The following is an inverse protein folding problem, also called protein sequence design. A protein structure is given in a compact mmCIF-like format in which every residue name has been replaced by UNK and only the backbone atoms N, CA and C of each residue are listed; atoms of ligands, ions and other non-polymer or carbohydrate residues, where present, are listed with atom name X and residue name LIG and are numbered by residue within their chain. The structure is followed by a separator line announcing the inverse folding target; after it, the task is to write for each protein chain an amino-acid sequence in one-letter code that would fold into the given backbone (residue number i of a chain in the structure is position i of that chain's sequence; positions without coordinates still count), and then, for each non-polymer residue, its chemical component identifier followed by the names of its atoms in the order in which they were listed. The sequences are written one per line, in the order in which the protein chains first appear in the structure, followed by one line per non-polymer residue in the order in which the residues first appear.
data_IF_134171142418
#
_entry.id   IF_134171142418
#
_cell.length_a   1.000
_cell.length_b   1.000
_cell.length_c   1.000
_cell.angle_alpha   90.00
_cell.angle_beta   90.00
_cell.angle_gamma   90.00
#
_symmetry.space_group_name_H-M   'P 1'
#
loop_
_entity.id
_entity.type
_entity.pdbx_description
1 polymer ?
#
# COMPACT_ATOMS: atom_id res chain seq x y z
N UNK A 1 3.30 16.08 8.69
CA UNK A 1 4.16 15.24 9.93
C UNK A 1 4.03 14.78 10.99
N UNK A 2 2.56 14.81 11.24
CA UNK A 2 1.65 13.43 12.05
C UNK A 2 1.21 12.24 11.06
N UNK A 3 1.91 12.23 10.06
CA UNK A 3 1.14 10.68 9.37
C UNK A 3 2.41 10.37 8.62
N UNK A 4 2.60 8.55 8.85
CA UNK A 4 3.90 8.13 8.55
C UNK A 4 3.97 8.45 6.99
N UNK A 5 5.04 8.59 6.80
CA UNK A 5 5.53 9.40 5.16
C UNK A 5 7.05 9.10 4.52
N UNK A 6 6.56 8.39 3.45
CA UNK A 6 8.60 8.30 2.83
C UNK A 6 8.90 9.10 2.64
N UNK A 7 10.24 8.89 2.71
CA UNK A 7 11.27 9.87 2.49
C UNK A 7 11.90 9.97 0.94
N UNK A 8 11.33 8.40 0.11
CA UNK A 8 11.67 8.62 -1.05
C UNK A 8 11.47 10.04 -2.48
N UNK A 9 11.62 10.80 -2.58
CA UNK A 9 11.90 11.85 -3.42
C UNK A 9 10.74 10.92 -5.14
N UNK A 10 9.73 10.92 -5.21
CA UNK A 10 8.93 10.25 -6.28
C UNK A 10 9.23 11.08 -7.83
N UNK A 11 9.35 12.09 -7.50
CA UNK A 11 9.96 12.76 -8.67
C UNK A 11 11.37 12.82 -9.26
N UNK A 12 11.61 12.56 -10.49
CA UNK A 12 13.00 12.70 -11.49
C UNK A 12 13.61 11.14 -11.65
N UNK A 13 13.04 10.49 -10.85
CA UNK A 13 13.97 8.89 -11.21
C UNK A 13 12.57 8.08 -12.51
N UNK A 14 14.11 7.39 -13.17
CA UNK A 14 12.82 6.32 -14.27
C UNK A 14 11.85 5.52 -14.01
N UNK A 15 10.59 6.09 -14.01
CA UNK A 15 9.23 5.51 -13.97
C UNK A 15 9.14 3.98 -14.22
N UNK A 16 10.23 3.53 -15.08
CA UNK A 16 10.47 1.83 -15.18
C UNK A 16 10.86 1.06 -14.14
N UNK A 17 11.29 1.04 -13.03
CA UNK A 17 12.43 1.05 -12.40
C UNK A 17 12.79 1.24 -10.38
N UNK A 18 12.03 2.34 -10.35
CA UNK A 18 11.48 2.90 -8.89
C UNK A 18 10.60 1.96 -8.13
N UNK A 19 10.63 0.73 -7.58
CA UNK A 19 9.75 0.17 -6.88
C UNK A 19 9.22 0.94 -5.62
N UNK A 20 9.62 1.96 -5.07
CA UNK A 20 9.34 2.44 -4.11
C UNK A 20 8.42 3.84 -4.42
N UNK A 21 8.18 4.13 -5.87
CA UNK A 21 6.74 4.62 -6.35
C UNK A 21 5.61 4.05 -6.31
N UNK A 22 5.83 2.75 -7.33
CA UNK A 22 4.53 1.63 -7.47
C UNK A 22 4.54 1.36 -5.90
N UNK A 23 5.16 0.95 -5.06
CA UNK A 23 5.03 1.10 -3.38
C UNK A 23 4.05 2.20 -2.75
N UNK A 24 4.31 3.04 -2.78
CA UNK A 24 3.43 4.16 -2.23
C UNK A 24 2.46 4.51 -2.59
N UNK A 25 2.24 4.23 -3.86
CA UNK A 25 0.34 4.15 -4.69
C UNK A 25 0.08 2.98 -4.22
N UNK A 26 0.48 2.12 -4.01
CA UNK A 26 0.50 0.38 -4.02
C UNK A 26 -0.70 0.83 -2.13
N UNK A 27 0.38 1.18 -1.37
CA UNK A 27 0.66 1.87 0.13
C UNK A 27 -1.02 2.20 0.81
N UNK A 28 -1.09 3.92 -0.60
CA UNK A 28 -1.92 4.08 -0.69
C UNK A 28 -3.41 3.86 -0.98
N UNK A 29 -3.34 2.80 -1.86
CA UNK A 29 -5.05 2.46 -2.37
C UNK A 29 -5.04 1.41 -1.39
N UNK A 30 -4.05 0.53 -0.66
CA UNK A 30 -4.64 -0.58 0.10
C UNK A 30 -5.19 0.04 1.46
N UNK A 31 -4.85 1.10 1.77
CA UNK A 31 -4.80 1.89 3.20
C UNK A 31 -6.27 2.77 2.75
N UNK A 32 -7.16 2.73 1.52
CA UNK A 32 -7.60 3.72 1.21
C UNK A 32 -9.14 2.46 1.63
N UNK A 33 -8.81 1.11 0.47
CA UNK A 33 -9.69 -0.14 0.55
C UNK A 33 -9.98 -0.46 1.70
N UNK A 34 -8.55 -1.02 2.43
CA UNK A 34 -9.20 -1.51 3.71
C UNK A 34 -9.99 -0.34 4.92
N UNK A 35 -10.32 0.86 4.40
CA UNK A 35 -10.73 1.94 5.55
C UNK A 35 -12.62 1.85 4.49
N UNK A 36 -12.38 1.93 3.34
CA UNK A 36 -13.82 1.58 2.75
C UNK A 36 -14.31 -0.03 2.81
N UNK A 37 -13.46 -0.64 2.52
CA UNK A 37 -14.20 -2.00 2.35
C UNK A 37 -14.41 -2.98 4.31
N UNK A 38 -13.76 -2.49 5.20
CA UNK A 38 -13.98 -3.05 6.48
C UNK A 38 -14.02 -1.62 7.28
N UNK A 39 -15.76 -1.76 7.38
CA UNK A 39 -16.77 -0.65 8.22
C UNK A 39 -16.31 -0.10 9.63
N UNK A 40 -15.50 -1.67 10.52
CA UNK A 40 -15.21 -1.35 11.49
C UNK A 40 -13.41 -0.69 11.87
N UNK A 41 -12.68 -0.63 11.12
CA UNK A 41 -11.60 0.34 10.48
C UNK A 41 -12.19 1.85 10.63
N UNK A 42 -11.53 2.40 11.08
CA UNK A 42 -11.49 3.98 11.36
C UNK A 42 -10.49 4.70 10.64
N UNK A 43 -8.84 3.79 10.72
CA UNK A 43 -7.63 4.43 10.16
C UNK A 43 -7.05 3.16 9.71
N UNK A 44 -5.81 3.38 8.46
CA UNK A 44 -5.00 2.70 7.95
C UNK A 44 -4.13 2.77 7.68
N UNK A 45 -2.51 2.70 8.28
CA UNK A 45 -1.45 2.77 7.38
C UNK A 45 -0.54 1.38 6.79
N UNK A 46 -0.18 1.55 5.83
CA UNK A 46 0.35 0.52 5.31
C UNK A 46 1.61 0.87 4.79
N UNK A 47 2.79 -0.15 4.88
CA UNK A 47 4.10 -0.02 5.14
C UNK A 47 4.51 -1.42 3.83
N UNK A 48 4.96 -0.96 2.84
CA UNK A 48 5.73 -2.08 2.00
C UNK A 48 7.19 -1.83 1.75
N UNK A 49 7.80 -2.88 2.05
CA UNK A 49 9.63 -2.94 1.82
C UNK A 49 9.82 -3.37 0.53
N UNK A 50 10.78 -3.08 -0.22
CA UNK A 50 10.79 -4.05 -1.15
C UNK A 50 12.78 -4.92 -1.16
N UNK A 51 12.92 -5.97 -1.61
CA UNK A 51 14.30 -6.68 -1.47
C UNK A 51 14.76 -6.32 -2.96
N UNK A 52 15.75 -5.58 -3.17
CA UNK A 52 16.59 -5.57 -4.44
C UNK A 52 16.73 -7.09 -5.25
N UNK A 53 16.39 -7.42 -6.09
CA UNK A 53 16.20 -8.75 -6.75
C UNK A 53 14.80 -9.44 -6.75
N UNK A 54 13.92 -8.78 -5.72
CA UNK A 54 12.65 -9.75 -5.65
C UNK A 54 11.76 -9.04 -6.46
N UNK A 55 10.96 -9.74 -6.78
CA UNK A 55 9.34 -9.41 -7.34
C UNK A 55 8.86 -8.43 -6.81
N UNK A 56 7.79 -7.39 -7.45
CA UNK A 56 6.67 -6.52 -7.27
C UNK A 56 6.19 -6.64 -5.89
N UNK A 57 5.65 -7.98 -6.63
CA UNK A 57 4.68 -8.59 -5.67
C UNK A 57 4.78 -9.47 -4.44
N UNK A 58 6.11 -9.95 -4.49
CA UNK A 58 6.80 -10.32 -2.97
C UNK A 58 7.47 -9.41 -2.10
N UNK A 59 7.28 -8.29 -1.79
CA UNK A 59 7.71 -7.29 -0.85
C UNK A 59 8.77 -8.22 0.71
N UNK A 60 9.20 -7.07 0.88
CA UNK A 60 10.79 -8.24 2.17
C UNK A 60 9.47 -8.02 3.35
N UNK A 61 8.94 -6.84 3.20
CA UNK A 61 7.71 -6.80 4.12
C UNK A 61 6.62 -5.90 3.93
N UNK A 62 5.18 -6.86 4.18
CA UNK A 62 4.04 -5.63 4.24
C UNK A 62 3.73 -5.57 5.53
N UNK A 63 3.28 -4.45 5.57
CA UNK A 63 2.46 -4.35 7.59
C UNK A 63 1.24 -3.33 7.37
N UNK A 64 0.05 -3.84 7.76
CA UNK A 64 -1.60 -3.00 7.86
C UNK A 64 -1.25 -2.78 9.25
N UNK A 65 -1.24 -1.38 9.53
CA UNK A 65 -1.63 -1.06 11.36
C UNK A 65 -2.83 -0.79 11.22
N UNK A 66 -3.88 -0.80 11.82
CA UNK A 66 -5.30 -0.52 11.46
C UNK A 66 -5.75 0.18 13.06
N UNK A 67 -6.46 0.77 12.99
CA UNK A 67 -7.68 1.46 14.13
C UNK A 67 -8.89 1.38 13.85
N UNK A 68 -8.99 0.17 15.25
CA UNK A 68 -10.75 -0.12 15.02
C UNK A 68 -11.44 1.25 15.10
N UNK A 69 -12.77 0.77 14.78
CA UNK A 69 -14.00 2.05 15.29
C UNK A 69 -14.07 2.03 16.73
N UNK A 70 -14.22 0.68 17.12
CA UNK A 70 -14.54 0.20 18.64
C UNK A 70 -14.18 -0.93 18.96
N UNK A 71 -13.65 -1.25 20.27
CA UNK A 71 -13.26 -2.09 20.75
C UNK A 71 -11.63 -2.64 20.29
N UNK A 72 -11.43 -3.83 20.14
CA UNK A 72 -9.99 -4.66 19.77
C UNK A 72 -9.96 -5.00 18.40
N UNK A 73 -9.38 -5.24 17.89
CA UNK A 73 -8.62 -5.68 16.55
C UNK A 73 -9.37 -7.50 16.52
N UNK A 74 -10.38 -7.29 15.96
CA UNK A 74 -10.50 -8.66 15.92
C UNK A 74 -10.08 -10.23 15.07
N UNK A 75 -9.72 -11.33 15.14
CA UNK A 75 -9.04 -12.10 13.95
C UNK A 75 -9.85 -11.99 12.80
N UNK A 76 -11.08 -11.60 12.62
CA UNK A 76 -11.67 -11.67 11.89
C UNK A 76 -11.22 -10.56 10.94
N UNK A 77 -11.09 -9.43 11.46
CA UNK A 77 -10.76 -7.90 11.03
C UNK A 77 -9.37 -7.88 10.43
N UNK A 78 -8.35 -8.89 11.18
CA UNK A 78 -6.38 -8.95 10.87
C UNK A 78 -7.52 -9.85 9.27
N UNK A 79 -7.78 -11.02 8.90
CA UNK A 79 -7.97 -12.05 8.15
C UNK A 79 -8.45 -10.51 6.84
N UNK A 80 -9.67 -10.10 6.86
CA UNK A 80 -10.08 -9.36 6.61
C UNK A 80 -8.83 -7.91 5.47
N UNK A 81 -8.30 -7.56 6.42
CA UNK A 81 -7.10 -6.70 6.06
C UNK A 81 -6.03 -7.78 5.31
N UNK A 82 -5.64 -8.31 5.28
CA UNK A 82 -4.77 -9.38 4.90
C UNK A 82 -4.71 -10.01 3.67
N UNK A 83 -6.39 -9.90 3.17
CA UNK A 83 -6.89 -10.52 2.16
C UNK A 83 -7.11 -9.19 1.15
N UNK A 84 -6.96 -8.34 1.74
CA UNK A 84 -7.20 -6.74 0.77
C UNK A 84 -5.80 -6.07 0.33
N UNK A 85 -4.78 -6.66 1.44
CA UNK A 85 -3.65 -6.09 1.14
C UNK A 85 -2.79 -7.60 -0.12
N UNK A 86 -3.09 -8.55 0.07
CA UNK A 86 -2.70 -9.79 -0.60
C UNK A 86 -2.87 -9.20 -2.54
N UNK A 87 -4.60 -8.80 -2.04
CA UNK A 87 -5.13 -8.52 -3.21
C UNK A 87 -4.68 -7.83 -4.12
N UNK A 88 -4.18 -6.24 -3.56
CA UNK A 88 -3.43 -5.11 -4.26
C UNK A 88 -2.11 -5.75 -4.57
N UNK A 89 -1.54 -6.51 -3.74
CA UNK A 89 0.13 -7.22 -4.00
C UNK A 89 0.02 -8.22 -5.62
N UNK A 90 -0.92 -8.89 -5.67
CA UNK A 90 -1.43 -9.47 -7.15
C UNK A 90 -1.20 -8.09 -7.65
N UNK A 91 -2.01 -7.44 -7.70
CA UNK A 91 -2.16 -6.17 -8.88
C UNK A 91 -1.20 -5.48 -9.04
N UNK A 92 -0.12 -5.87 -8.62
CA UNK A 92 0.96 -4.56 -8.38
C UNK A 92 1.61 -4.07 -9.71
N UNK A 93 1.19 -5.09 -11.00
CA UNK A 93 1.71 -4.97 -12.14
C UNK A 93 1.06 -3.84 -12.93
N UNK A 94 -0.37 -3.64 -12.46
CA UNK A 94 -1.27 -2.98 -12.74
C UNK A 94 -1.48 -1.19 -12.71
N UNK A 95 -0.98 -1.05 -11.01
CA UNK A 95 -0.67 0.00 -10.48
C UNK A 95 0.73 0.17 -11.17
N UNK A 96 1.72 -0.11 -11.57
CA UNK A 96 3.01 0.29 -12.55
C UNK A 96 2.00 0.61 -13.45
N UNK A 97 1.71 -0.25 -13.77
CA UNK A 97 1.07 0.24 -16.44
C UNK A 97 -0.31 1.83 -15.61
N UNK A 98 -0.99 2.15 -14.70
CA UNK A 98 -1.52 3.06 -14.63
C UNK A 98 -0.50 4.35 -14.37
N UNK A 99 0.49 4.49 -13.58
CA UNK A 99 1.50 5.18 -13.13
C UNK A 99 2.24 5.72 -14.69
N UNK A 100 2.96 4.80 -15.28
CA UNK A 100 3.27 4.72 -16.54
C UNK A 100 2.03 5.33 -17.24
N UNK A 101 1.07 5.19 -17.41
CA UNK A 101 0.07 5.86 -17.85
C UNK A 101 -0.51 7.75 -17.66
N UNK A 102 0.70 7.84 -16.58
CA UNK A 102 -0.16 9.56 -15.48
C UNK A 102 -1.26 9.34 -15.02
N UNK A 103 -1.77 8.18 -14.64
CA UNK A 103 -3.66 8.58 -13.70
C UNK A 103 -3.14 8.94 -12.37
N UNK A 104 -1.73 9.04 -12.21
CA UNK A 104 -1.57 9.25 -10.34
C UNK A 104 -1.45 10.72 -10.42
N UNK A 105 -1.62 11.86 -9.80
CA UNK A 105 -0.54 12.78 -9.15
C UNK A 105 0.82 12.35 -8.79
N UNK A 106 1.45 12.44 -9.08
CA UNK A 106 2.70 12.11 -7.98
C UNK A 106 3.37 13.58 -8.05
N UNK A 107 3.80 14.01 -6.88
CA UNK A 107 4.64 15.47 -6.72
C UNK A 107 6.10 14.99 -6.45
#
# INVERSE_FOLDING_TARGET
PFRATSLEAACGKNPISHVGKVYNVLAMLAAQDIVERIPTVKEATVYLLSQIGAPLDQPLVATATVRPASGSLTPSVRADVQAVLDEHLAQVHQVRERILGREFPLF
#
